data_IF_291086331967
#
_entry.id   IF_291086331967
#
_cell.length_a   1.000
_cell.length_b   1.000
_cell.length_c   1.000
_cell.angle_alpha   90.00
_cell.angle_beta   90.00
_cell.angle_gamma   90.00
#
_symmetry.space_group_name_H-M   'P 1'
#
loop_
_entity.id
_entity.type
_entity.pdbx_description
1 polymer ?
#
# COMPACT_ATOMS: atom_id res chain seq x y z
N UNK A 1 56.41 -24.81 44.25
CA UNK A 1 57.16 -23.86 43.26
C UNK A 1 56.85 -25.12 42.27
N UNK A 2 55.85 -25.48 41.70
CA UNK A 2 55.48 -26.27 40.20
C UNK A 2 55.26 -25.42 39.20
N UNK A 3 55.96 -25.50 37.85
CA UNK A 3 55.96 -24.09 36.84
C UNK A 3 55.38 -25.03 35.69
N UNK A 4 54.48 -23.90 35.71
CA UNK A 4 53.10 -24.53 34.60
C UNK A 4 53.76 -24.42 33.35
N UNK A 5 53.77 -26.05 32.79
CA UNK A 5 54.19 -25.88 30.91
C UNK A 5 52.41 -25.50 30.21
N UNK A 6 52.41 -24.61 29.95
CA UNK A 6 51.55 -24.28 29.04
C UNK A 6 52.18 -24.73 27.38
N UNK A 7 51.60 -25.53 26.91
CA UNK A 7 52.30 -26.10 25.96
C UNK A 7 51.79 -25.42 24.75
N UNK A 8 52.58 -24.05 24.14
CA UNK A 8 52.40 -23.63 23.23
C UNK A 8 52.54 -24.48 21.37
N UNK A 9 50.27 -24.83 21.36
CA UNK A 9 50.44 -25.78 19.79
C UNK A 9 50.70 -24.81 18.94
N UNK A 10 51.76 -24.90 18.43
CA UNK A 10 52.37 -24.21 17.20
C UNK A 10 52.44 -25.74 16.07
N UNK A 11 51.41 -26.23 15.58
CA UNK A 11 51.46 -27.21 14.91
C UNK A 11 50.36 -26.83 13.60
N UNK A 12 51.38 -26.93 12.39
CA UNK A 12 49.92 -27.13 11.09
C UNK A 12 48.28 -27.23 11.14
N UNK A 13 48.72 -28.03 11.83
CA UNK A 13 46.88 -28.83 12.45
C UNK A 13 46.16 -27.55 12.94
N UNK A 14 46.75 -26.75 14.03
CA UNK A 14 46.15 -25.77 14.95
C UNK A 14 46.05 -24.63 14.06
N UNK A 15 46.59 -24.41 12.98
CA UNK A 15 46.27 -23.49 11.70
C UNK A 15 44.97 -23.85 11.04
N UNK A 16 45.45 -24.78 10.83
CA UNK A 16 44.02 -25.32 9.72
C UNK A 16 42.78 -25.52 10.31
N UNK A 17 42.81 -25.71 11.83
CA UNK A 17 41.39 -26.19 12.38
C UNK A 17 40.80 -24.71 12.81
N UNK A 18 41.86 -23.38 12.92
CA UNK A 18 41.32 -22.16 13.11
C UNK A 18 40.79 -21.91 11.94
N UNK A 19 41.39 -21.86 10.36
CA UNK A 19 40.76 -21.63 9.48
C UNK A 19 39.43 -22.34 9.38
N UNK A 20 39.17 -23.35 9.31
CA UNK A 20 38.25 -24.15 9.38
C UNK A 20 36.62 -23.53 10.41
N UNK A 21 37.57 -23.33 11.33
CA UNK A 21 36.26 -22.53 12.35
C UNK A 21 35.97 -21.00 12.05
N UNK A 22 37.10 -20.52 11.37
CA UNK A 22 36.45 -19.22 10.98
C UNK A 22 35.79 -18.95 9.60
N UNK A 23 35.71 -20.24 8.59
CA UNK A 23 35.28 -19.91 7.35
C UNK A 23 33.64 -20.36 7.92
N UNK A 24 33.32 -21.32 9.03
CA UNK A 24 31.88 -21.62 9.53
C UNK A 24 30.71 -20.93 10.60
N UNK A 25 31.92 -19.83 11.24
CA UNK A 25 31.61 -18.92 12.03
C UNK A 25 31.43 -17.90 10.87
N UNK A 26 31.94 -17.35 10.34
CA UNK A 26 32.33 -16.34 9.13
C UNK A 26 31.12 -16.45 8.29
N UNK A 27 30.63 -17.42 7.68
CA UNK A 27 29.61 -18.01 6.83
C UNK A 27 28.39 -17.93 7.48
N UNK A 28 28.17 -18.85 8.79
CA UNK A 28 26.79 -18.67 9.23
C UNK A 28 26.64 -17.12 10.01
N UNK A 29 27.40 -16.25 10.25
CA UNK A 29 27.59 -14.70 10.44
C UNK A 29 26.84 -14.21 9.36
N UNK A 30 27.73 -14.07 8.09
CA UNK A 30 27.66 -13.70 6.82
C UNK A 30 26.22 -13.58 6.27
N UNK A 31 25.77 -14.90 6.64
CA UNK A 31 24.46 -15.66 6.08
C UNK A 31 23.33 -14.94 7.32
N UNK A 32 23.35 -14.70 8.05
CA UNK A 32 22.61 -14.06 8.76
C UNK A 32 22.39 -12.15 8.64
N UNK A 33 23.77 -11.79 8.39
CA UNK A 33 23.28 -10.44 7.96
C UNK A 33 22.88 -10.43 6.94
N UNK A 34 22.98 -11.11 5.96
CA UNK A 34 22.19 -10.88 4.26
C UNK A 34 20.59 -11.23 4.70
N UNK A 35 20.41 -12.08 5.45
CA UNK A 35 19.24 -12.41 6.00
C UNK A 35 18.58 -11.37 6.32
N UNK A 36 18.97 -10.95 7.36
CA UNK A 36 18.44 -9.63 7.92
C UNK A 36 18.31 -8.21 6.93
N UNK A 37 19.16 -8.25 6.49
CA UNK A 37 19.09 -7.01 5.44
C UNK A 37 18.24 -6.96 4.55
N UNK A 38 17.91 -8.79 4.00
CA UNK A 38 16.94 -9.08 2.88
C UNK A 38 15.27 -8.53 3.55
N UNK A 39 15.42 -9.31 4.57
CA UNK A 39 14.09 -9.03 5.54
C UNK A 39 13.94 -7.64 5.59
N UNK A 40 15.05 -6.92 6.01
CA UNK A 40 14.14 -5.54 6.20
C UNK A 40 14.19 -4.70 4.42
N UNK A 41 14.91 -4.89 3.33
CA UNK A 41 14.35 -4.65 2.46
C UNK A 41 13.23 -5.26 2.03
N UNK A 42 12.89 -6.31 2.24
CA UNK A 42 11.53 -6.43 1.98
C UNK A 42 10.49 -6.18 2.87
N UNK A 43 10.26 -5.66 4.08
CA UNK A 43 9.64 -4.73 4.77
C UNK A 43 9.53 -3.35 4.66
N UNK A 44 10.86 -2.77 4.07
CA UNK A 44 10.72 -1.40 3.18
C UNK A 44 9.66 -1.45 1.88
N UNK A 45 10.01 -2.21 1.11
CA UNK A 45 9.08 -2.17 -0.04
C UNK A 45 8.03 -2.86 0.50
N UNK A 46 7.42 -3.91 0.88
CA UNK A 46 5.86 -3.98 1.26
C UNK A 46 5.39 -2.68 1.93
N UNK A 47 5.59 -2.21 2.68
CA UNK A 47 5.72 -0.74 3.46
C UNK A 47 5.79 0.61 2.19
N UNK A 48 6.23 1.03 1.28
CA UNK A 48 6.54 1.51 0.11
C UNK A 48 5.30 1.18 -0.85
N UNK A 49 4.72 0.24 -0.73
CA UNK A 49 3.77 -0.70 -1.56
C UNK A 49 2.24 -0.98 -0.76
N UNK A 50 2.03 -0.45 0.28
CA UNK A 50 0.83 -0.75 1.22
C UNK A 50 0.22 0.56 0.95
N UNK A 51 -0.46 0.14 0.32
CA UNK A 51 -1.87 1.51 0.15
C UNK A 51 -1.24 2.28 -1.14
N UNK A 52 -0.41 1.99 -2.09
CA UNK A 52 -0.74 2.29 -3.47
C UNK A 52 -1.09 0.88 -4.44
N UNK A 53 -2.25 1.70 -5.01
CA UNK A 53 -2.93 1.21 -6.70
C UNK A 53 -1.43 0.78 -7.55
N UNK A 54 -1.31 -0.51 -7.54
CA UNK A 54 -0.88 -0.56 -8.99
C UNK A 54 -1.31 -1.04 -9.89
N UNK A 55 -2.51 -0.60 -10.42
CA UNK A 55 -2.91 -0.31 -11.82
C UNK A 55 -2.98 1.03 -12.31
N UNK A 56 -2.99 1.69 -13.31
CA UNK A 56 -3.84 2.51 -13.96
C UNK A 56 -5.55 2.59 -13.27
N UNK A 57 -6.27 3.78 -13.10
CA UNK A 57 -7.37 4.23 -13.18
C UNK A 57 -8.32 3.03 -14.11
N UNK A 58 -7.83 3.76 -15.21
CA UNK A 58 -8.35 3.53 -16.82
C UNK A 58 -8.22 1.68 -16.59
N UNK A 59 -7.06 0.85 -16.40
CA UNK A 59 -7.41 -0.28 -15.91
C UNK A 59 -7.96 -0.69 -15.80
N UNK A 60 -8.36 -0.25 -13.72
CA UNK A 60 -9.07 -0.33 -12.89
C UNK A 60 -10.69 -0.49 -13.08
N UNK A 61 -11.10 1.03 -13.65
CA UNK A 61 -12.58 0.60 -13.99
C UNK A 61 -13.18 0.26 -15.50
N UNK A 62 -12.11 -0.39 -16.21
CA UNK A 62 -12.77 -0.40 -17.72
C UNK A 62 -12.42 -2.58 -17.60
N UNK A 63 -11.13 -2.82 -16.96
CA UNK A 63 -11.52 -4.09 -17.05
C UNK A 63 -12.17 -5.10 -15.61
N UNK A 64 -13.09 -5.45 -15.86
CA UNK A 64 -14.00 -6.63 -15.59
C UNK A 64 -13.56 -7.77 -14.86
N UNK A 65 -12.77 -8.44 -13.97
CA UNK A 65 -12.32 -10.25 -14.12
C UNK A 65 -13.60 -10.74 -14.22
N UNK A 66 -13.47 -11.67 -14.82
CA UNK A 66 -15.12 -12.74 -14.47
C UNK A 66 -16.09 -12.40 -13.86
N UNK A 67 -15.51 -12.29 -12.23
CA UNK A 67 -16.04 -12.44 -11.43
C UNK A 67 -17.12 -11.44 -11.15
N UNK A 68 -16.67 -10.00 -12.15
CA UNK A 68 -17.90 -9.25 -11.54
C UNK A 68 -18.83 -8.57 -12.45
N UNK A 69 -18.63 -9.70 -13.30
CA UNK A 69 -19.96 -9.51 -14.55
C UNK A 69 -21.15 -9.76 -13.50
N UNK A 70 -21.75 -8.66 -12.85
CA UNK A 70 -23.37 -8.26 -12.57
C UNK A 70 -23.98 -7.86 -13.73
N UNK A 71 -25.31 -8.54 -13.65
CA UNK A 71 -26.16 -8.09 -14.42
C UNK A 71 -26.66 -6.70 -14.13
N UNK A 72 -27.08 -6.00 -15.18
CA UNK A 72 -27.29 -4.56 -15.77
C UNK A 72 -28.27 -4.14 -15.03
N UNK A 73 -28.06 -3.48 -13.36
CA UNK A 73 -29.41 -2.70 -13.27
C UNK A 73 -28.73 -1.08 -14.16
N UNK A 74 -30.03 -0.78 -14.90
CA UNK A 74 -30.10 0.34 -15.45
C UNK A 74 -29.79 1.64 -14.57
N UNK A 75 -29.48 1.74 -13.58
CA UNK A 75 -28.64 2.92 -12.55
C UNK A 75 -27.50 2.27 -11.90
N UNK A 76 -26.62 2.13 -11.86
CA UNK A 76 -25.32 1.68 -11.34
C UNK A 76 -25.76 2.79 -10.04
N UNK A 77 -24.69 2.19 -8.63
CA UNK A 77 -25.00 3.32 -7.58
C UNK A 77 -24.44 4.42 -7.65
N UNK A 78 -23.84 4.96 -9.10
CA UNK A 78 -23.26 6.36 -8.89
C UNK A 78 -24.27 7.59 -8.88
N UNK A 79 -25.37 8.10 -7.75
CA UNK A 79 -25.81 8.98 -7.66
C UNK A 79 -24.85 10.17 -7.35
N UNK A 80 -25.31 11.21 -7.71
CA UNK A 80 -24.72 12.57 -7.26
C UNK A 80 -24.98 12.69 -5.73
N UNK A 81 -24.08 12.91 -4.76
CA UNK A 81 -24.47 13.22 -3.06
C UNK A 81 -23.30 13.19 -2.65
N UNK A 82 -23.67 13.00 -0.81
CA UNK A 82 -22.74 12.39 0.28
C UNK A 82 -22.87 11.25 0.20
N UNK A 83 -21.68 10.55 0.10
CA UNK A 83 -20.92 8.79 0.17
C UNK A 83 -20.23 8.86 1.44
N UNK A 84 -20.67 7.79 2.54
CA UNK A 84 -19.79 7.44 3.23
C UNK A 84 -18.29 6.20 2.03
N UNK A 85 -17.35 6.87 2.57
CA UNK A 85 -16.40 5.79 2.45
C UNK A 85 -15.35 5.07 3.05
N UNK A 86 -14.77 3.79 2.44
CA UNK A 86 -13.65 3.72 3.32
C UNK A 86 -12.44 3.29 1.98
N UNK A 87 -11.53 3.49 2.60
CA UNK A 87 -9.89 3.39 2.21
C UNK A 87 -8.64 3.39 2.50
N UNK A 88 -8.14 2.17 2.15
CA UNK A 88 -6.61 2.37 2.45
C UNK A 88 -5.72 3.18 2.10
N UNK A 89 -4.94 3.84 3.01
CA UNK A 89 -3.84 5.26 2.53
C UNK A 89 -3.13 5.35 3.30
N UNK A 90 -1.82 5.39 3.05
CA UNK A 90 -0.60 5.27 3.75
C UNK A 90 -0.32 4.16 4.97
N UNK A 91 -1.32 3.13 4.66
CA UNK A 91 -1.04 1.68 5.78
C UNK A 91 -1.80 1.79 6.81
N UNK A 92 -2.94 2.56 6.44
CA UNK A 92 -3.91 2.28 7.01
C UNK A 92 -5.23 2.45 6.80
N UNK A 93 -6.52 1.96 7.24
CA UNK A 93 -7.84 2.22 7.11
C UNK A 93 -8.07 3.69 7.18
N UNK A 94 -8.53 4.37 6.44
CA UNK A 94 -9.62 5.68 6.65
C UNK A 94 -10.90 5.19 6.72
N UNK A 95 -12.00 5.50 7.54
CA UNK A 95 -13.09 5.04 7.73
C UNK A 95 -14.10 5.98 8.33
N UNK A 96 -15.42 5.62 7.75
CA UNK A 96 -16.57 6.58 8.68
C UNK A 96 -16.17 7.86 7.43
N UNK A 97 -15.41 8.56 6.74
CA UNK A 97 -15.36 9.97 6.03
C UNK A 97 -16.57 10.11 5.17
N UNK A 98 -17.09 11.11 5.19
CA UNK A 98 -17.80 12.00 4.14
C UNK A 98 -17.50 12.44 3.38
N UNK A 99 -17.45 11.90 1.41
CA UNK A 99 -16.94 12.76 0.64
C UNK A 99 -18.21 12.94 -0.28
N UNK A 100 -18.72 14.26 -0.51
CA UNK A 100 -19.27 14.54 -1.82
C UNK A 100 -19.11 14.50 -3.57
N UNK A 101 -19.84 13.81 -4.13
CA UNK A 101 -19.19 13.21 -5.31
C UNK A 101 -20.56 13.67 -6.74
N UNK A 102 -20.11 14.47 -7.55
CA UNK A 102 -20.69 14.48 -8.67
C UNK A 102 -20.74 13.25 -9.79
N UNK A 103 -21.53 12.89 -10.26
CA UNK A 103 -21.26 11.90 -11.25
C UNK A 103 -22.05 12.50 -12.45
N UNK A 104 -21.10 12.53 -13.51
CA UNK A 104 -21.60 13.20 -15.05
C UNK A 104 -22.09 11.63 -15.80
N UNK A 105 -23.10 11.07 -16.30
CA UNK A 105 -23.70 9.98 -16.86
C UNK A 105 -23.15 10.29 -18.02
N UNK A 106 -22.89 11.66 -19.23
CA UNK A 106 -22.80 11.62 -19.94
C UNK A 106 -21.42 11.36 -20.74
N UNK A 107 -20.20 11.87 -19.87
CA UNK A 107 -19.18 11.30 -19.74
C UNK A 107 -18.24 10.20 -19.40
N UNK A 108 -19.01 9.64 -18.08
CA UNK A 108 -18.61 8.71 -17.12
C UNK A 108 -17.57 9.75 -15.91
N UNK A 109 -17.44 10.61 -15.82
CA UNK A 109 -16.87 11.53 -15.02
C UNK A 109 -17.28 11.64 -13.98
N UNK A 110 -16.32 11.22 -12.53
CA UNK A 110 -16.83 11.90 -11.36
C UNK A 110 -15.96 12.92 -10.81
N UNK A 111 -16.63 14.01 -10.04
CA UNK A 111 -15.81 14.89 -9.41
C UNK A 111 -16.16 15.16 -8.03
N UNK A 112 -15.78 15.68 -7.06
CA UNK A 112 -15.79 15.76 -5.59
C UNK A 112 -14.88 16.20 -4.63
N UNK A 113 -15.65 16.38 -3.46
CA UNK A 113 -14.59 17.03 -2.25
C UNK A 113 -14.64 16.57 -1.29
N UNK A 114 -14.11 16.55 -0.31
CA UNK A 114 -14.04 16.06 1.39
C UNK A 114 -13.01 16.16 1.68
N UNK A 115 -13.00 15.86 3.55
CA UNK A 115 -12.04 15.96 4.50
C UNK A 115 -11.95 14.58 5.13
N UNK A 116 -11.05 14.34 5.47
CA UNK A 116 -10.08 13.08 6.27
C UNK A 116 -9.22 13.61 7.37
N UNK A 117 -8.64 12.93 8.04
CA UNK A 117 -7.49 12.93 8.79
C UNK A 117 -5.94 13.27 8.34
N UNK A 118 -5.81 13.01 6.90
CA UNK A 118 -5.07 13.83 6.27
C UNK A 118 -4.90 15.24 6.26
N UNK A 119 -6.63 15.72 5.89
CA UNK A 119 -6.85 16.97 5.47
C UNK A 119 -8.32 17.26 4.22
N UNK A 120 -8.34 18.56 3.75
CA UNK A 120 -9.23 18.79 2.76
C UNK A 120 -8.57 18.60 1.52
N UNK A 121 -9.49 18.21 0.42
CA UNK A 121 -9.52 17.62 -0.73
C UNK A 121 -10.25 17.57 -1.60
N UNK A 122 -9.89 18.09 -3.07
CA UNK A 122 -10.48 17.04 -3.69
C UNK A 122 -10.27 16.49 -4.65
N UNK A 123 -11.35 15.94 -5.37
CA UNK A 123 -11.65 14.48 -6.47
C UNK A 123 -11.79 14.78 -7.72
N UNK A 124 -11.28 13.93 -8.30
CA UNK A 124 -11.66 14.08 -10.02
C UNK A 124 -11.45 12.51 -10.26
N UNK A 125 -12.16 11.75 -11.23
CA UNK A 125 -11.96 10.55 -11.58
C UNK A 125 -13.01 10.25 -12.70
N UNK A 126 -13.21 8.84 -12.86
CA UNK A 126 -14.21 8.01 -13.35
C UNK A 126 -14.55 6.79 -13.09
N UNK A 127 -15.65 6.48 -13.54
CA UNK A 127 -16.36 5.67 -12.85
C UNK A 127 -17.02 4.71 -14.28
N UNK A 128 -17.51 3.16 -13.44
CA UNK A 128 -18.08 2.59 -14.71
C UNK A 128 -18.91 1.56 -13.80
N UNK A 129 -20.52 2.03 -14.91
CA UNK A 129 -21.65 1.28 -14.17
C UNK A 129 -21.48 -0.56 -14.46
N UNK A 130 -20.86 -0.32 -15.71
CA UNK A 130 -20.41 -1.88 -15.82
C UNK A 130 -19.59 -2.93 -14.53
N UNK A 131 -18.52 -1.82 -14.45
CA UNK A 131 -17.91 -2.79 -13.39
C UNK A 131 -18.20 -2.45 -11.95
N UNK A 132 -18.67 -1.35 -11.80
CA UNK A 132 -19.25 -0.79 -10.39
C UNK A 132 -17.82 -0.53 -9.56
N UNK A 133 -17.00 0.31 -10.27
CA UNK A 133 -15.86 0.57 -9.68
C UNK A 133 -15.51 1.96 -10.43
N UNK A 134 -14.96 2.88 -9.49
CA UNK A 134 -14.41 4.32 -9.59
C UNK A 134 -12.59 4.44 -9.76
N UNK A 135 -11.83 4.98 -10.41
CA UNK A 135 -10.52 5.27 -10.41
C UNK A 135 -10.80 7.17 -9.66
N UNK A 136 -10.24 7.64 -8.81
CA UNK A 136 -10.13 8.80 -8.36
C UNK A 136 -8.52 9.64 -8.65
N UNK A 137 -8.24 10.46 -8.49
CA UNK A 137 -7.39 11.41 -8.47
C UNK A 137 -7.54 12.22 -7.58
N UNK A 138 -7.31 12.38 -5.62
CA UNK A 138 -7.30 12.58 -4.95
C UNK A 138 -6.04 13.38 -4.60
N UNK A 139 -6.67 15.27 -4.22
CA UNK A 139 -5.58 16.21 -4.16
C UNK A 139 -6.10 16.84 -3.37
N UNK A 140 -5.04 16.81 -2.35
CA UNK A 140 -5.11 17.13 -0.75
C UNK A 140 -4.65 19.18 -0.97
N UNK A 141 -5.44 19.80 0.02
CA UNK A 141 -4.94 20.93 -0.13
C UNK A 141 -4.21 21.17 1.28
N UNK A 142 -2.89 22.02 0.69
CA UNK A 142 -2.11 22.15 1.54
C UNK A 142 -2.14 22.83 3.09
N UNK A 143 -1.89 22.69 3.74
CA UNK A 143 -2.00 23.78 4.83
C UNK A 143 -3.46 23.20 5.94
N UNK A 144 -3.96 22.17 5.54
CA UNK A 144 -5.14 21.52 6.19
C UNK A 144 -4.48 20.24 7.01
N UNK A 145 -5.18 20.21 8.02
CA UNK A 145 -5.17 18.65 8.58
C UNK A 145 -3.68 18.41 8.92
N UNK A 146 -3.23 16.76 8.70
CA UNK A 146 -2.06 16.42 9.09
C UNK A 146 -0.66 16.94 8.09
N UNK A 147 0.19 18.01 8.72
CA UNK A 147 1.06 18.27 8.15
C UNK A 147 2.05 17.74 7.72
N UNK A 148 2.34 16.62 8.37
CA UNK A 148 3.26 15.38 8.51
C UNK A 148 3.15 14.20 6.82
N UNK A 149 1.59 14.39 6.43
CA UNK A 149 1.41 13.72 5.72
C UNK A 149 0.41 14.47 4.35
N UNK A 150 0.02 15.59 5.15
CA UNK A 150 -0.35 16.39 3.66
C UNK A 150 0.42 17.23 3.23
N UNK A 151 1.15 16.85 2.21
CA UNK A 151 1.74 18.00 1.49
C UNK A 151 1.45 18.49 0.18
N UNK A 152 0.25 18.85 0.67
CA UNK A 152 -0.72 19.61 -0.80
C UNK A 152 -0.36 18.25 -2.25
N UNK A 153 -0.47 16.87 -2.17
CA UNK A 153 -0.16 16.35 -2.73
C UNK A 153 -1.01 15.23 -3.45
N UNK A 154 -1.31 14.80 -4.82
CA UNK A 154 -2.36 14.06 -5.52
C UNK A 154 -1.69 12.61 -4.81
N UNK A 155 -3.00 12.00 -4.69
CA UNK A 155 -3.05 10.10 -4.60
C UNK A 155 -4.28 9.83 -5.31
N UNK A 156 -3.56 8.50 -5.97
CA UNK A 156 -4.59 7.76 -6.66
C UNK A 156 -5.75 7.02 -5.52
N UNK A 157 -6.53 7.08 -5.90
CA UNK A 157 -7.59 5.69 -5.41
C UNK A 157 -8.42 5.41 -6.17
N UNK A 158 -9.21 3.83 -5.89
CA UNK A 158 -9.77 2.88 -6.50
C UNK A 158 -10.47 2.35 -5.80
N UNK A 159 -11.93 2.79 -5.96
CA UNK A 159 -12.65 2.43 -5.00
C UNK A 159 -13.73 1.43 -5.82
N UNK A 160 -14.16 0.59 -5.19
CA UNK A 160 -15.37 -0.78 -5.90
C UNK A 160 -16.64 -0.49 -4.92
N UNK A 161 -17.97 -1.02 -5.84
CA UNK A 161 -19.05 -0.82 -5.14
C UNK A 161 -19.56 -2.49 -4.48
N UNK A 162 -19.52 -1.78 -2.81
CA UNK A 162 -19.48 -2.96 -1.88
C UNK A 162 -21.05 -3.12 -1.63
N UNK A 163 -21.88 -3.50 -2.38
CA UNK A 163 -23.09 -3.98 -2.38
C UNK A 163 -24.04 -4.58 -1.50
N UNK A 164 -23.32 -5.45 -0.57
CA UNK A 164 -23.62 -5.76 0.83
C UNK A 164 -23.92 -4.50 1.77
N UNK A 165 -22.84 -3.66 1.97
CA UNK A 165 -22.69 -2.62 3.10
C UNK A 165 -23.07 -1.48 2.43
N UNK A 166 -23.35 -1.20 1.17
CA UNK A 166 -24.16 0.02 0.64
C UNK A 166 -22.96 1.60 0.50
N UNK A 167 -21.86 1.10 0.06
CA UNK A 167 -20.87 1.66 0.42
C UNK A 167 -19.59 1.60 -0.56
N UNK A 168 -18.72 2.44 -1.00
CA UNK A 168 -17.41 2.75 -1.75
C UNK A 168 -16.39 1.75 -0.80
N UNK A 169 -15.73 0.97 -1.66
CA UNK A 169 -14.07 0.58 -1.09
C UNK A 169 -13.13 0.14 -1.60
N UNK A 170 -12.15 0.50 -1.33
CA UNK A 170 -10.69 0.21 -1.72
C UNK A 170 -9.39 0.79 -1.24
N UNK A 171 -8.50 1.03 -2.18
CA UNK A 171 -7.39 1.58 -1.67
C UNK A 171 -6.54 2.46 -2.99
#
# INVERSE_FOLDING_TARGET
MTIGGGSSCTSEECKRQGIIVGIVFGSIFGACILCACCVCLMYRLKKCLTGKTLRSNWIFVNIALKCDMFKTQDTGPFQSGTWSSRYYQYGRWHDQYQLSLSFDPKTFKVEGSGSDDVGDFTIAGTYSIKTQRIGLKKTYQSGTGNTKENLGHTVTIQLKWNSTEGQFEGK
#
